data_IF_710494371332
#
_entry.id   IF_710494371332
#
_cell.length_a   1.000
_cell.length_b   1.000
_cell.length_c   1.000
_cell.angle_alpha   90.00
_cell.angle_beta   90.00
_cell.angle_gamma   90.00
#
_symmetry.space_group_name_H-M   'P 1'
#
loop_
_entity.id
_entity.type
_entity.pdbx_description
1 polymer ?
#
# COMPACT_ATOMS: atom_id res chain seq x y z
N UNK A 1 24.79 9.95 16.08
CA UNK A 1 24.38 9.37 14.42
C UNK A 1 23.43 10.68 13.73
N UNK A 2 22.73 10.81 14.46
CA UNK A 2 21.41 12.00 13.87
C UNK A 2 22.46 13.56 12.99
N UNK A 3 23.33 13.88 14.26
CA UNK A 3 24.27 15.02 13.83
C UNK A 3 25.44 14.50 12.97
N UNK A 4 25.55 13.56 12.87
CA UNK A 4 26.76 13.40 11.81
C UNK A 4 26.57 13.20 10.52
N UNK A 5 25.52 12.98 9.60
CA UNK A 5 24.65 13.21 8.64
C UNK A 5 23.88 14.31 8.50
N UNK A 6 23.81 14.75 7.04
CA UNK A 6 22.87 15.75 6.64
C UNK A 6 21.73 15.55 6.64
N UNK A 7 20.78 15.01 7.21
CA UNK A 7 19.63 14.27 7.62
C UNK A 7 18.61 15.21 7.70
N UNK A 8 17.33 15.27 7.16
CA UNK A 8 16.21 16.17 7.09
C UNK A 8 15.63 16.40 7.98
N UNK A 9 15.39 17.51 8.68
CA UNK A 9 14.84 18.15 9.61
C UNK A 9 13.95 18.03 9.97
N UNK A 10 12.97 18.44 10.89
CA UNK A 10 11.52 18.73 10.69
C UNK A 10 11.10 19.64 9.65
N UNK A 11 10.10 19.15 9.00
CA UNK A 11 9.36 19.40 8.11
C UNK A 11 8.81 21.47 8.54
N UNK A 12 9.31 21.95 7.08
CA UNK A 12 8.75 23.39 7.04
C UNK A 12 7.54 23.50 7.59
N UNK A 13 7.27 24.78 8.38
CA UNK A 13 5.75 24.79 8.66
C UNK A 13 4.82 24.75 7.23
N UNK A 14 4.91 25.75 6.12
CA UNK A 14 4.26 25.37 4.81
C UNK A 14 4.42 23.97 4.82
N UNK A 15 4.86 23.39 4.71
CA UNK A 15 4.53 21.90 4.19
C UNK A 15 3.62 20.94 5.51
N UNK A 16 3.71 21.22 6.55
CA UNK A 16 2.83 21.22 7.79
C UNK A 16 1.14 21.22 7.68
N UNK A 17 1.20 23.02 6.98
CA UNK A 17 -0.23 23.01 6.89
C UNK A 17 -0.41 22.89 5.15
N UNK A 18 0.19 22.81 4.52
CA UNK A 18 -0.19 22.55 2.95
C UNK A 18 -1.04 20.84 3.49
N UNK A 19 -0.11 19.75 4.39
CA UNK A 19 -0.60 18.37 4.74
C UNK A 19 -1.69 18.47 5.56
N UNK A 20 -1.43 19.20 6.69
CA UNK A 20 -3.10 19.18 7.16
C UNK A 20 -4.22 19.88 6.09
N UNK A 21 -4.28 20.85 5.31
CA UNK A 21 -5.28 20.86 4.92
C UNK A 21 -5.60 19.88 3.24
N UNK A 22 -4.62 19.62 3.13
CA UNK A 22 -4.55 18.60 1.73
C UNK A 22 -5.59 17.76 1.71
N UNK A 23 -6.64 18.09 0.55
CA UNK A 23 -7.40 17.25 0.21
C UNK A 23 -7.21 16.61 -1.30
N UNK A 24 -7.57 15.16 -1.39
CA UNK A 24 -7.55 14.68 -2.73
C UNK A 24 -7.52 15.13 -3.95
N UNK A 25 -6.89 15.68 -4.82
CA UNK A 25 -6.85 16.33 -6.01
C UNK A 25 -8.56 15.41 -7.11
N UNK A 26 -9.58 15.81 -7.45
CA UNK A 26 -10.35 15.64 -8.21
C UNK A 26 -9.53 14.89 -9.55
N UNK A 27 -9.90 13.53 -9.37
CA UNK A 27 -9.53 12.64 -10.18
C UNK A 27 -10.72 11.52 -10.98
N UNK A 28 -10.89 11.01 -12.32
CA UNK A 28 -11.70 9.86 -12.81
C UNK A 28 -11.33 8.30 -12.26
N UNK A 29 -12.04 8.40 -10.77
CA UNK A 29 -11.64 7.61 -9.64
C UNK A 29 -12.45 6.13 -9.94
N UNK A 30 -12.20 5.12 -10.49
CA UNK A 30 -13.02 4.40 -10.18
C UNK A 30 -13.32 3.76 -8.68
N UNK A 31 -15.05 3.25 -8.73
CA UNK A 31 -15.36 3.24 -7.39
C UNK A 31 -15.16 1.63 -7.34
N UNK A 32 -14.10 0.85 -6.55
CA UNK A 32 -13.72 -0.63 -5.86
C UNK A 32 -14.26 -0.54 -4.32
N UNK A 33 -15.45 0.31 -3.40
CA UNK A 33 -15.30 -0.07 -2.36
C UNK A 33 -16.19 -1.23 -2.05
N UNK A 34 -16.58 -1.63 -2.74
CA UNK A 34 -17.31 -2.92 -2.62
C UNK A 34 -16.43 -4.10 -2.42
N UNK A 35 -15.12 -4.16 -3.27
CA UNK A 35 -14.21 -4.73 -2.80
C UNK A 35 -13.61 -5.45 -1.45
N UNK A 36 -13.60 -6.47 -1.12
CA UNK A 36 -13.31 -6.91 0.09
C UNK A 36 -11.63 -7.03 0.68
N UNK A 37 -11.44 -5.51 0.48
CA UNK A 37 -9.43 -5.46 0.69
C UNK A 37 -9.14 -5.61 2.03
N UNK A 38 -7.80 -6.44 2.05
CA UNK A 38 -6.98 -6.38 3.55
C UNK A 38 -5.97 -6.26 3.65
N UNK A 39 -5.71 -5.58 4.50
CA UNK A 39 -4.40 -4.93 5.09
C UNK A 39 -3.55 -5.87 5.63
N UNK A 40 -2.40 -6.14 5.59
CA UNK A 40 -1.75 -7.04 6.36
C UNK A 40 -0.02 -6.48 6.44
N UNK A 41 -0.20 -6.03 8.28
CA UNK A 41 0.83 -5.09 8.38
C UNK A 41 1.03 -5.55 9.92
N UNK A 42 2.36 -5.53 10.37
CA UNK A 42 2.91 -5.28 11.77
C UNK A 42 1.16 -4.90 12.46
N UNK A 43 1.92 -5.61 14.04
CA UNK A 43 0.59 -5.14 14.86
C UNK A 43 1.22 -2.97 15.35
N UNK A 44 0.13 -2.27 15.38
CA UNK A 44 0.54 -1.19 15.99
C UNK A 44 1.00 -0.53 14.38
N UNK A 45 0.74 -0.65 13.45
CA UNK A 45 1.02 0.20 12.28
C UNK A 45 -0.31 0.98 11.74
N UNK A 46 0.30 2.28 11.53
CA UNK A 46 -0.82 3.32 11.39
C UNK A 46 -0.74 3.95 9.66
N UNK A 47 0.95 3.57 9.33
CA UNK A 47 0.81 4.23 7.31
C UNK A 47 0.65 2.82 6.64
N UNK A 48 -0.48 2.19 6.78
CA UNK A 48 -1.00 0.94 5.81
C UNK A 48 -0.75 1.54 4.26
N UNK A 49 0.15 1.44 3.58
CA UNK A 49 0.42 1.50 2.24
C UNK A 49 -0.42 1.19 1.39
N UNK A 50 -0.49 -0.21 1.57
CA UNK A 50 -1.11 -1.31 0.45
C UNK A 50 -2.17 -2.59 1.09
N UNK A 51 -2.93 -2.84 0.39
CA UNK A 51 -4.48 -3.66 0.77
C UNK A 51 -4.69 -4.54 -0.80
N UNK A 52 -4.82 -6.16 -0.14
CA UNK A 52 -4.96 -6.54 -1.49
C UNK A 52 -6.45 -7.27 -1.05
N UNK A 53 -7.02 -7.85 -2.58
CA UNK A 53 -8.06 -8.85 -2.95
C UNK A 53 -7.91 -9.76 -3.75
N UNK A 54 -8.26 -10.64 -3.27
CA UNK A 54 -8.23 -11.93 -4.76
C UNK A 54 -9.44 -12.84 -4.92
N UNK A 55 -9.77 -13.13 -6.16
CA UNK A 55 -10.91 -13.50 -6.43
C UNK A 55 -10.64 -14.86 -7.68
N UNK A 56 -11.21 -15.62 -7.45
CA UNK A 56 -11.19 -16.34 -8.47
C UNK A 56 -12.00 -16.60 -9.78
N UNK A 57 -11.40 -17.01 -10.99
CA UNK A 57 -11.93 -16.80 -12.56
C UNK A 57 -12.10 -18.03 -12.79
N UNK A 58 -12.53 -18.59 -13.60
CA UNK A 58 -13.05 -19.99 -14.43
C UNK A 58 -11.81 -20.44 -14.55
N UNK A 59 -10.38 -19.75 -15.21
CA UNK A 59 -9.34 -19.58 -15.68
C UNK A 59 -8.31 -19.47 -14.87
N UNK A 60 -8.42 -19.18 -13.54
CA UNK A 60 -7.40 -18.69 -12.80
C UNK A 60 -8.53 -17.72 -11.73
N UNK A 61 -6.60 -17.03 -11.38
CA UNK A 61 -7.50 -15.81 -10.88
C UNK A 61 -7.27 -14.48 -10.84
N UNK A 62 -7.86 -13.28 -9.91
CA UNK A 62 -8.19 -11.78 -10.45
C UNK A 62 -7.32 -11.75 -8.80
N UNK A 63 -6.18 -10.53 -8.91
CA UNK A 63 -5.43 -9.92 -8.09
C UNK A 63 -6.06 -8.21 -8.17
N UNK A 64 -6.30 -7.82 -6.98
CA UNK A 64 -6.62 -6.53 -7.09
C UNK A 64 -5.62 -5.83 -5.74
N UNK A 65 -4.62 -5.26 -6.50
CA UNK A 65 -3.27 -4.70 -5.29
C UNK A 65 -3.59 -3.24 -4.94
N UNK A 66 -4.18 -2.80 -4.29
CA UNK A 66 -4.52 -0.93 -3.73
C UNK A 66 -2.82 -0.87 -3.30
N UNK A 67 -2.39 0.40 -3.89
CA UNK A 67 -1.69 1.53 -3.11
C UNK A 67 -1.77 2.66 -2.58
N UNK A 68 -2.14 3.07 -1.56
CA UNK A 68 -2.07 4.06 -1.07
C UNK A 68 -1.51 5.46 -2.29
N UNK A 69 -2.68 6.11 -2.46
CA UNK A 69 -2.53 7.39 -3.72
C UNK A 69 -1.83 8.49 -2.69
N UNK A 70 -0.48 8.49 -2.53
CA UNK A 70 -0.58 10.13 -1.66
C UNK A 70 -0.49 10.93 -2.08
N UNK A 71 0.15 10.74 -3.47
CA UNK A 71 0.23 11.60 -4.81
C UNK A 71 -1.37 12.74 -4.73
N UNK A 72 -2.00 11.78 -4.69
CA UNK A 72 -3.69 12.41 -4.81
C UNK A 72 -3.67 13.83 -3.96
N UNK A 73 -2.88 13.69 -2.60
CA UNK A 73 -2.65 15.04 -1.70
C UNK A 73 -1.75 15.96 -2.29
N UNK A 74 -0.53 15.83 -2.94
CA UNK A 74 0.74 16.26 -2.89
C UNK A 74 0.34 17.52 -3.92
N UNK A 75 0.47 18.95 -3.93
CA UNK A 75 0.17 19.87 -5.12
C UNK A 75 1.92 19.66 -5.95
N UNK A 76 2.01 19.63 -7.04
CA UNK A 76 3.53 19.78 -7.78
C UNK A 76 3.78 20.94 -7.74
N UNK A 77 4.90 21.08 -7.48
CA UNK A 77 5.85 22.43 -6.69
C UNK A 77 5.54 23.20 -5.27
N UNK A 78 4.46 22.10 -4.63
CA UNK A 78 3.92 22.72 -3.44
C UNK A 78 4.98 22.82 -2.43
N UNK A 79 5.34 23.05 -0.86
CA UNK A 79 5.98 23.33 -0.42
C UNK A 79 6.10 21.59 0.72
N UNK A 80 4.59 20.84 0.36
CA UNK A 80 4.98 19.53 0.85
C UNK A 80 5.63 18.67 -0.28
N UNK A 81 5.38 18.77 -1.67
CA UNK A 81 6.00 18.05 -2.56
C UNK A 81 7.93 18.73 -3.00
N UNK A 82 7.81 19.87 -2.41
CA UNK A 82 9.48 19.98 -1.76
C UNK A 82 10.14 19.55 -1.08
N UNK A 83 9.44 19.43 0.12
CA UNK A 83 9.68 18.26 1.11
C UNK A 83 9.95 17.16 0.75
N UNK A 84 9.23 16.48 0.19
CA UNK A 84 9.20 15.15 -0.42
C UNK A 84 10.43 14.70 -0.97
N UNK A 85 10.47 15.77 -2.01
CA UNK A 85 11.63 15.60 -3.00
C UNK A 85 13.66 15.82 -2.12
N UNK A 86 13.18 16.28 -1.34
CA UNK A 86 14.52 16.88 -0.49
C UNK A 86 14.82 15.69 0.60
N UNK A 87 13.88 14.69 0.70
CA UNK A 87 13.57 13.46 2.11
C UNK A 87 13.92 12.43 1.27
N UNK A 88 13.25 12.13 0.02
CA UNK A 88 13.28 11.40 -1.05
C UNK A 88 13.23 9.98 -0.64
N UNK A 89 13.30 9.61 0.72
CA UNK A 89 12.49 8.15 1.50
C UNK A 89 12.12 8.31 3.08
N UNK A 90 11.62 7.50 3.41
CA UNK A 90 11.67 7.54 4.97
C UNK A 90 12.81 6.36 5.56
N UNK A 91 13.43 7.39 6.80
CA UNK A 91 14.64 6.60 7.27
C UNK A 91 14.24 5.88 8.53
N UNK A 92 14.99 4.48 8.28
CA UNK A 92 14.70 3.73 9.74
C UNK A 92 15.99 3.93 10.76
N UNK A 93 15.38 4.35 11.73
CA UNK A 93 16.50 3.99 13.26
C UNK A 93 15.98 2.99 13.93
N UNK A 94 17.28 2.52 14.89
CA UNK A 94 16.37 1.68 16.02
C UNK A 94 15.31 2.18 17.35
N UNK A 95 15.79 3.79 16.90
CA UNK A 95 14.72 4.75 17.99
C UNK A 95 13.96 5.37 17.37
N UNK A 96 13.50 5.24 15.84
CA UNK A 96 12.70 5.84 15.35
C UNK A 96 12.70 5.80 14.00
N UNK A 97 11.78 7.48 13.34
CA UNK A 97 12.03 7.30 11.77
C UNK A 97 11.82 8.54 11.47
N UNK A 98 12.19 9.02 10.27
CA UNK A 98 12.54 10.06 9.69
C UNK A 98 11.30 9.87 8.13
N UNK A 99 9.77 10.21 8.76
CA UNK A 99 9.47 10.02 7.32
C UNK A 99 9.59 10.94 6.60
N UNK A 100 9.51 10.58 5.06
CA UNK A 100 9.23 10.85 3.98
C UNK A 100 7.72 11.93 3.37
N UNK A 101 6.83 11.62 4.47
CA UNK A 101 5.65 12.51 4.31
C UNK A 101 5.33 12.84 5.86
N UNK A 102 4.57 14.37 6.03
CA UNK A 102 3.92 14.27 7.40
C UNK A 102 2.95 13.30 7.50
N UNK A 103 3.01 13.21 9.35
CA UNK A 103 2.44 11.69 9.70
C UNK A 103 0.76 11.81 9.23
N UNK A 104 0.29 13.27 9.20
CA UNK A 104 -1.47 13.50 9.11
C UNK A 104 -0.90 13.19 7.85
N UNK A 105 -0.66 12.87 7.04
CA UNK A 105 -0.52 12.46 5.04
C UNK A 105 -0.72 10.68 5.44
N UNK A 106 0.82 10.52 5.57
CA UNK A 106 1.08 8.91 5.95
C UNK A 106 0.47 7.88 6.91
N UNK A 107 0.15 8.74 7.99
CA UNK A 107 -0.66 7.99 8.97
C UNK A 107 -2.16 7.75 9.05
N UNK A 108 -2.67 8.86 8.03
CA UNK A 108 -3.95 8.71 8.47
C UNK A 108 -4.33 9.42 6.78
N UNK A 109 -4.78 10.25 6.40
CA UNK A 109 -5.25 11.03 4.95
C UNK A 109 -5.28 10.07 4.16
N UNK A 110 -3.67 9.48 3.55
CA UNK A 110 -3.30 8.58 2.41
C UNK A 110 -3.36 7.21 3.07
N UNK A 111 -2.82 6.65 4.28
CA UNK A 111 -3.03 5.61 4.75
C UNK A 111 -4.40 4.61 4.94
N UNK A 112 -4.25 3.58 4.12
CA UNK A 112 -5.68 2.53 4.00
C UNK A 112 -6.33 1.79 5.26
N UNK A 113 -6.65 2.98 5.98
CA UNK A 113 -7.12 2.39 7.29
C UNK A 113 -8.29 1.95 7.06
N UNK A 114 -8.41 0.86 7.64
CA UNK A 114 -10.01 -0.24 7.41
C UNK A 114 -11.36 0.97 7.98
N UNK A 115 -12.04 0.90 7.54
CA UNK A 115 -13.98 1.66 7.23
C UNK A 115 -13.52 2.69 7.12
N UNK A 116 -12.74 2.84 5.79
CA UNK A 116 -12.65 4.70 5.49
C UNK A 116 -12.55 4.36 4.23
N UNK A 117 -13.01 5.49 3.05
CA UNK A 117 -12.91 5.49 2.07
C UNK A 117 -11.81 6.22 1.53
N UNK A 118 -10.91 5.51 0.65
CA UNK A 118 -9.19 5.94 0.44
C UNK A 118 -9.33 6.55 -1.36
N UNK A 119 -8.30 7.06 -1.47
CA UNK A 119 -7.89 6.93 -2.67
C UNK A 119 -6.65 6.22 -3.10
N UNK A 120 -6.56 5.50 -3.80
CA UNK A 120 -5.49 4.27 -4.53
C UNK A 120 -4.89 4.51 -5.22
N UNK A 121 -4.01 3.95 -5.67
CA UNK A 121 -3.42 3.50 -7.30
C UNK A 121 -3.77 1.80 -7.14
N UNK A 122 -4.74 1.19 -7.83
CA UNK A 122 -4.91 -0.18 -8.25
C UNK A 122 -4.11 -1.09 -8.76
N UNK A 123 -3.67 -1.72 -9.02
CA UNK A 123 -3.06 -3.30 -10.19
C UNK A 123 -4.33 -4.02 -9.98
N UNK A 124 -4.84 -4.48 -11.37
CA UNK A 124 -5.66 -5.34 -11.10
C UNK A 124 -4.56 -6.65 -12.69
N UNK A 125 -4.48 -7.33 -11.67
CA UNK A 125 -3.37 -8.35 -12.58
C UNK A 125 -4.85 -9.74 -12.78
N UNK A 126 -4.82 -9.81 -14.11
CA UNK A 126 -5.51 -11.28 -14.32
C UNK A 126 -4.55 -12.41 -14.76
N UNK A 127 -4.73 -13.45 -13.99
CA UNK A 127 -3.68 -14.47 -13.46
C UNK A 127 -4.08 -16.04 -14.50
N UNK A 128 -3.63 -16.42 -14.79
CA UNK A 128 -3.85 -18.03 -15.13
C UNK A 128 -4.13 -19.03 -14.30
N UNK A 129 -4.41 -20.35 -14.34
CA UNK A 129 -4.25 -21.49 -13.38
C UNK A 129 -3.22 -21.35 -12.72
N UNK A 130 -1.67 -21.33 -13.30
CA UNK A 130 -0.58 -21.77 -12.22
C UNK A 130 -0.28 -20.07 -11.88
N UNK A 131 -0.36 -18.98 -11.89
CA UNK A 131 -0.41 -17.43 -11.88
C UNK A 131 0.20 -17.04 -12.41
N UNK A 132 0.61 -17.25 -13.59
CA UNK A 132 1.29 -16.58 -14.97
C UNK A 132 0.15 -15.49 -15.04
N UNK A 133 0.95 -14.41 -15.09
CA UNK A 133 0.34 -12.88 -15.21
C UNK A 133 -0.02 -13.15 -16.83
N UNK A 134 -1.47 -12.91 -16.83
CA UNK A 134 -2.00 -12.78 -18.55
C UNK A 134 -2.14 -11.91 -19.25
N UNK A 135 -2.57 -10.95 -18.01
CA UNK A 135 -3.00 -9.26 -18.26
C UNK A 135 -2.98 -8.61 -16.94
N UNK A 136 -2.02 -7.24 -16.97
CA UNK A 136 -2.33 -6.26 -15.89
C UNK A 136 -2.96 -4.70 -16.58
N UNK A 137 -3.60 -4.21 -15.62
CA UNK A 137 -3.85 -2.94 -15.92
C UNK A 137 -4.22 -1.73 -14.50
N UNK A 138 -3.66 -0.80 -14.61
CA UNK A 138 -3.25 0.10 -13.70
C UNK A 138 -4.32 1.44 -13.57
N UNK A 139 -4.74 1.71 -12.67
CA UNK A 139 -6.12 2.35 -12.65
C UNK A 139 -6.47 3.60 -11.09
N UNK A 140 -6.54 4.66 -11.11
CA UNK A 140 -6.89 5.24 -9.36
C UNK A 140 -8.48 4.75 -8.95
N UNK A 141 -8.22 4.51 -8.17
CA UNK A 141 -9.28 3.91 -7.66
C UNK A 141 -9.87 4.48 -6.30
N UNK A 142 -11.20 4.65 -5.54
CA UNK A 142 -11.45 4.45 -4.72
C UNK A 142 -11.86 3.30 -3.89
N UNK A 143 -11.60 3.07 -2.87
CA UNK A 143 -11.31 1.49 -2.31
C UNK A 143 -11.78 1.94 -0.68
N UNK A 144 -12.11 0.70 -0.15
CA UNK A 144 -12.69 0.65 1.22
C UNK A 144 -12.16 -0.26 1.49
N UNK A 145 -11.20 -0.46 2.41
CA UNK A 145 -10.40 -1.67 3.48
C UNK A 145 -11.18 -2.00 4.73
N UNK A 146 -11.43 -3.38 4.16
CA UNK A 146 -12.73 -4.14 5.61
C UNK A 146 -11.65 -4.11 6.56
N UNK A 147 -10.53 -4.66 6.84
CA UNK A 147 -9.75 -4.90 8.07
C UNK A 147 -8.64 -4.94 7.64
N UNK A 148 -7.58 -4.20 8.66
CA UNK A 148 -6.12 -4.75 8.56
C UNK A 148 -6.03 -5.67 9.99
N UNK A 149 -5.39 -6.29 9.45
CA UNK A 149 -4.80 -7.72 10.43
C UNK A 149 -3.35 -7.50 10.35
N UNK A 150 -2.17 -8.52 11.43
CA UNK A 150 -1.02 -8.37 11.59
C UNK A 150 -0.62 -9.75 11.29
N UNK A 151 0.33 -10.43 10.86
CA UNK A 151 0.73 -11.58 10.35
C UNK A 151 0.52 -12.52 11.08
N UNK A 152 0.22 -12.74 12.25
CA UNK A 152 -0.04 -13.67 13.36
C UNK A 152 -1.54 -13.73 12.97
N UNK A 153 -2.58 -12.84 12.80
CA UNK A 153 -3.90 -12.70 12.70
C UNK A 153 -4.24 -13.58 11.07
N UNK A 154 -3.65 -13.01 10.57
CA UNK A 154 -3.74 -13.88 9.64
C UNK A 154 -3.35 -15.37 8.93
N UNK A 155 -2.34 -15.50 9.74
CA UNK A 155 -1.57 -16.97 9.83
C UNK A 155 -2.91 -18.07 10.73
N UNK A 156 -3.49 -17.67 11.77
CA UNK A 156 -4.23 -18.13 12.68
C UNK A 156 -6.09 -18.33 11.75
N UNK A 157 -6.26 -17.08 11.20
CA UNK A 157 -7.15 -17.18 9.79
C UNK A 157 -6.97 -17.81 8.95
N UNK A 158 -6.29 -18.44 8.73
CA UNK A 158 -5.57 -18.70 7.09
C UNK A 158 -6.85 -19.75 7.01
N UNK A 159 -7.39 -21.01 7.61
CA UNK A 159 -8.27 -21.69 7.78
C UNK A 159 -9.52 -21.87 7.24
N UNK A 160 -9.97 -20.43 7.79
CA UNK A 160 -11.45 -20.14 7.91
C UNK A 160 -11.76 -19.14 6.78
N UNK A 161 -10.30 -17.98 6.63
CA UNK A 161 -10.36 -16.69 6.02
C UNK A 161 -10.17 -17.53 4.60
N UNK A 162 -11.16 -17.33 3.62
CA UNK A 162 -10.84 -17.53 2.19
C UNK A 162 -10.09 -16.55 1.31
N UNK A 163 -10.16 -15.38 1.32
CA UNK A 163 -9.57 -14.32 0.66
C UNK A 163 -7.72 -14.60 1.17
N UNK A 164 -7.40 -15.13 2.60
CA UNK A 164 -6.25 -15.51 3.15
C UNK A 164 -6.16 -17.14 2.18
N UNK A 165 -6.62 -18.26 1.86
CA UNK A 165 -6.52 -19.12 1.06
C UNK A 165 -6.02 -18.87 -0.46
N UNK A 166 -6.79 -17.89 -1.15
CA UNK A 166 -6.59 -17.18 -2.41
C UNK A 166 -4.53 -16.72 -1.98
N UNK A 167 -4.78 -15.97 -1.32
CA UNK A 167 -3.70 -14.98 -1.55
C UNK A 167 -2.07 -16.44 -1.59
N UNK A 168 -2.29 -17.30 -0.53
CA UNK A 168 -1.41 -18.22 -0.13
C UNK A 168 -1.55 -19.34 -1.17
N UNK A 169 -2.26 -19.53 -2.02
CA UNK A 169 -2.30 -20.37 -3.09
C UNK A 169 -1.52 -19.44 -3.95
N UNK A 170 -2.81 -18.58 -4.68
CA UNK A 170 -1.40 -17.38 -5.67
C UNK A 170 -0.33 -17.21 -5.32
N UNK A 171 0.02 -17.01 -3.89
CA UNK A 171 1.58 -16.64 -2.77
C UNK A 171 2.48 -18.04 -3.56
N UNK A 172 1.97 -19.28 -3.21
CA UNK A 172 3.29 -20.04 -3.50
C UNK A 172 3.12 -20.36 -5.19
N UNK A 173 2.28 -20.44 -5.60
CA UNK A 173 2.86 -20.49 -7.29
C UNK A 173 3.50 -18.98 -7.87
N UNK A 174 3.39 -17.74 -7.29
CA UNK A 174 4.16 -17.27 -7.62
C UNK A 174 5.61 -17.23 -6.96
N UNK A 175 5.53 -18.35 -6.18
CA UNK A 175 7.01 -18.46 -5.34
C UNK A 175 7.75 -19.35 -6.43
N UNK A 176 6.63 -20.18 -6.96
CA UNK A 176 7.32 -21.82 -7.63
C UNK A 176 7.72 -20.93 -8.80
N UNK A 177 6.85 -20.27 -9.54
CA UNK A 177 7.05 -19.19 -10.72
C UNK A 177 8.49 -18.70 -10.67
N UNK A 178 8.72 -17.42 -9.76
CA UNK A 178 9.79 -16.82 -9.48
C UNK A 178 11.20 -18.01 -9.15
N UNK A 179 11.39 -18.66 -8.77
CA UNK A 179 12.07 -20.21 -8.21
C UNK A 179 12.39 -20.57 -9.68
N UNK A 180 11.71 -20.63 -10.63
CA UNK A 180 11.92 -21.50 -12.54
C UNK A 180 12.49 -20.74 -12.73
N UNK A 181 12.13 -18.75 -12.93
CA UNK A 181 12.79 -17.83 -13.59
C UNK A 181 14.66 -17.56 -12.70
N UNK A 182 15.15 -18.39 -11.88
CA UNK A 182 16.66 -17.98 -11.23
C UNK A 182 16.29 -17.16 -10.09
N UNK A 183 14.99 -16.67 -9.55
CA UNK A 183 14.73 -16.18 -8.41
C UNK A 183 15.44 -16.75 -7.22
N UNK A 184 15.84 -15.91 -6.34
CA UNK A 184 16.74 -16.82 -5.21
C UNK A 184 16.28 -15.56 -4.05
N UNK A 185 15.53 -16.66 -2.70
CA UNK A 185 14.93 -15.57 -1.68
C UNK A 185 16.13 -15.93 -1.03
N UNK A 186 16.85 -15.06 0.18
CA UNK A 186 17.55 -15.20 0.69
C UNK A 186 17.44 -14.68 2.28
N UNK A 187 16.66 -16.13 2.71
CA UNK A 187 15.84 -15.56 4.04
C UNK A 187 16.97 -15.98 5.37
#
# INVERSE_FOLDING_TARGET
>A
MRSQHDLPRAFAVEALEEAFSAEPQPSDRRDLRELPFVAIDPPGSSDLDQAVFIEERPNGFRVWYAIADVGAFVTPGGALDVAARSRGVTIYFPDGRIPLHPRILSEDRASLLPQRDRPAIVWRFDLGEDATIETSHLERATVHVADAISYQQAQASLANDRRLQLLETVGRRRSALEAERGGISLD
#
